data_IF_782526584619
#
_entry.id   IF_782526584619
#
_cell.length_a   1.000
_cell.length_b   1.000
_cell.length_c   1.000
_cell.angle_alpha   90.00
_cell.angle_beta   90.00
_cell.angle_gamma   90.00
#
_symmetry.space_group_name_H-M   'P 1'
#
loop_
_entity.id
_entity.type
_entity.pdbx_description
1 polymer ?
#
# COMPACT_ATOMS: atom_id res chain seq x y z
N UNK A 1 2.67 12.21 5.99
CA UNK A 1 2.85 12.04 7.48
C UNK A 1 1.46 11.67 7.44
N UNK A 2 1.53 10.41 7.88
CA UNK A 2 -0.54 10.37 8.16
C UNK A 2 -0.42 11.16 9.67
N UNK A 3 -1.74 11.77 9.97
CA UNK A 3 -2.12 12.69 11.25
C UNK A 3 -3.08 11.98 11.12
N UNK A 4 -3.66 11.24 12.29
CA UNK A 4 -4.41 10.90 13.15
C UNK A 4 -4.70 11.96 13.96
N UNK A 5 -6.31 12.54 14.01
CA UNK A 5 -6.57 13.41 15.24
C UNK A 5 -7.20 12.54 16.01
N UNK A 6 -6.16 11.94 16.87
CA UNK A 6 -7.12 10.86 17.91
C UNK A 6 -8.29 11.32 18.78
N UNK A 7 -9.15 12.33 18.95
CA UNK A 7 -9.96 13.06 19.76
C UNK A 7 -11.74 12.32 18.30
N UNK A 8 -11.24 12.56 17.46
CA UNK A 8 -12.30 11.40 16.69
C UNK A 8 -12.42 10.06 16.13
N UNK A 9 -11.07 9.61 16.96
CA UNK A 9 -11.66 7.74 16.97
C UNK A 9 -13.09 8.02 18.62
N UNK A 10 -14.05 7.03 18.01
CA UNK A 10 -14.72 6.65 18.97
C UNK A 10 -14.92 4.89 19.04
N UNK A 11 -14.57 4.48 20.14
CA UNK A 11 -14.72 2.94 20.21
C UNK A 11 -16.54 2.65 20.21
N UNK A 12 -17.12 2.00 20.02
CA UNK A 12 -18.43 0.98 19.44
C UNK A 12 -18.57 -0.27 20.33
N UNK A 13 -19.26 0.34 20.92
CA UNK A 13 -19.29 -1.24 22.40
C UNK A 13 -20.27 -1.95 22.11
N UNK A 14 -20.29 -3.32 22.21
CA UNK A 14 -21.72 -3.98 22.33
C UNK A 14 -22.40 -4.07 23.00
N UNK A 15 -23.75 -4.82 23.34
CA UNK A 15 -24.62 -4.86 24.73
C UNK A 15 -23.96 -5.24 25.69
N UNK A 16 -22.67 -5.93 25.45
CA UNK A 16 -22.42 -6.42 27.27
C UNK A 16 -21.32 -5.35 27.08
N UNK A 17 -20.84 -3.98 26.97
CA UNK A 17 -19.81 -2.91 27.04
C UNK A 17 -18.14 -3.59 26.70
N UNK A 18 -18.41 -4.30 25.27
CA UNK A 18 -17.15 -4.80 25.23
C UNK A 18 -16.56 -4.17 23.82
N UNK A 19 -15.53 -3.35 23.58
CA UNK A 19 -15.37 -3.28 22.06
C UNK A 19 -15.90 -3.64 21.02
N UNK A 20 -16.61 -3.44 19.34
CA UNK A 20 -16.95 -4.12 18.91
C UNK A 20 -16.73 -3.20 17.44
N UNK A 21 -16.27 -1.94 17.31
CA UNK A 21 -16.14 -1.65 16.21
C UNK A 21 -15.36 0.01 16.90
N UNK A 22 -14.81 0.55 15.50
CA UNK A 22 -14.35 2.11 15.73
C UNK A 22 -14.94 2.85 14.74
N UNK A 23 -15.32 3.83 14.97
CA UNK A 23 -15.86 5.03 14.43
C UNK A 23 -14.59 6.16 14.02
N UNK A 24 -14.27 6.34 12.54
CA UNK A 24 -13.85 7.35 12.16
C UNK A 24 -14.53 8.00 11.21
N UNK A 25 -13.80 9.05 10.80
CA UNK A 25 -14.27 10.20 9.71
C UNK A 25 -13.66 9.33 8.49
N UNK A 26 -13.95 9.05 7.34
CA UNK A 26 -13.25 8.80 5.55
C UNK A 26 -11.71 9.01 6.05
N UNK A 27 -11.50 10.56 5.90
CA UNK A 27 -9.82 10.86 5.82
C UNK A 27 -9.02 10.46 6.44
N UNK A 28 -9.88 9.77 7.60
CA UNK A 28 -9.06 9.32 8.70
C UNK A 28 -8.69 8.12 8.36
N UNK A 29 -9.75 6.99 7.53
CA UNK A 29 -9.62 6.24 7.13
C UNK A 29 -8.76 5.86 6.12
N UNK A 30 -9.15 6.49 4.65
CA UNK A 30 -8.29 6.83 3.39
C UNK A 30 -6.44 6.87 4.33
N UNK A 31 -6.24 7.98 5.29
CA UNK A 31 -5.27 7.74 5.92
C UNK A 31 -4.43 6.77 6.57
N UNK A 32 -5.40 5.98 6.58
CA UNK A 32 -4.26 4.70 7.62
C UNK A 32 -4.56 3.93 6.48
N UNK A 33 -4.85 3.68 5.63
CA UNK A 33 -4.74 3.04 4.46
C UNK A 33 -3.57 2.89 3.76
N UNK A 34 -3.81 4.23 3.40
CA UNK A 34 -2.26 4.78 2.71
C UNK A 34 -1.00 4.93 3.62
N UNK A 35 -0.93 5.07 4.89
CA UNK A 35 -0.14 4.34 5.76
C UNK A 35 0.57 2.74 5.21
N UNK A 36 -0.89 1.69 5.26
CA UNK A 36 -0.84 0.72 5.42
C UNK A 36 0.09 0.07 4.25
N UNK A 37 -0.20 0.80 2.92
CA UNK A 37 0.01 0.42 2.11
C UNK A 37 1.27 0.86 1.74
N UNK A 38 1.77 2.55 1.97
CA UNK A 38 2.99 2.45 1.53
C UNK A 38 4.01 1.63 2.63
N UNK A 39 4.21 1.22 3.58
CA UNK A 39 4.16 0.49 4.77
C UNK A 39 4.78 -0.90 3.76
N UNK A 40 3.81 -1.29 3.13
CA UNK A 40 4.05 -2.84 2.74
C UNK A 40 5.04 -2.57 0.96
N UNK A 41 4.41 -1.38 0.38
CA UNK A 41 5.20 -1.04 -0.61
C UNK A 41 6.84 -0.72 -0.51
N UNK A 42 7.33 -0.09 0.71
CA UNK A 42 8.47 0.95 0.22
C UNK A 42 9.62 -0.35 0.69
N UNK A 43 9.40 -1.40 1.57
CA UNK A 43 10.54 -2.99 1.05
C UNK A 43 10.89 -2.78 -0.37
N UNK A 44 9.47 -2.94 -1.19
CA UNK A 44 9.82 -3.19 -2.16
C UNK A 44 10.36 -2.30 -3.31
N UNK A 45 9.66 -0.78 -3.06
CA UNK A 45 11.02 -0.05 -3.94
C UNK A 45 12.40 0.00 -2.93
N UNK A 46 12.51 -0.43 -2.17
CA UNK A 46 14.00 -0.07 -1.68
C UNK A 46 14.86 -0.82 -1.88
N UNK A 47 14.22 -2.59 -2.37
CA UNK A 47 14.95 -3.29 -3.22
C UNK A 47 14.99 -2.77 -4.56
N UNK A 48 14.38 -2.76 -5.17
CA UNK A 48 14.36 -2.07 -6.38
C UNK A 48 15.27 -1.10 -6.91
N UNK A 49 15.06 0.16 -5.92
CA UNK A 49 16.25 1.32 -5.98
C UNK A 49 17.53 0.83 -5.64
N UNK A 50 17.87 -0.33 -4.36
CA UNK A 50 19.20 -1.17 -4.40
C UNK A 50 19.61 -1.74 -5.82
N UNK A 51 18.85 -2.72 -6.27
CA UNK A 51 18.88 -3.22 -7.72
C UNK A 51 19.82 -2.34 -9.07
N UNK A 52 18.77 -1.31 -8.93
CA UNK A 52 19.15 -0.46 -9.86
C UNK A 52 20.44 0.24 -10.13
N UNK A 53 20.38 0.94 -8.73
CA UNK A 53 22.00 1.02 -8.53
C UNK A 53 23.13 0.16 -9.01
N UNK A 54 22.89 -1.36 -8.38
CA UNK A 54 23.64 -2.42 -8.77
C UNK A 54 23.98 -2.43 -10.33
N UNK A 55 22.82 -2.82 -11.11
CA UNK A 55 22.96 -2.03 -12.34
C UNK A 55 23.65 -0.46 -12.83
N UNK A 56 24.47 -0.07 -12.05
CA UNK A 56 24.73 0.82 -12.68
C UNK A 56 23.63 2.48 -13.28
N UNK A 57 22.54 2.35 -12.94
CA UNK A 57 21.43 3.01 -13.12
C UNK A 57 20.47 2.57 -14.45
N UNK A 58 20.85 1.53 -15.05
CA UNK A 58 20.45 0.56 -16.08
C UNK A 58 19.08 0.05 -15.41
N UNK A 59 18.02 0.50 -15.96
CA UNK A 59 16.43 -0.18 -15.90
C UNK A 59 16.51 -1.65 -16.38
N UNK A 60 17.03 -1.31 -17.42
CA UNK A 60 16.80 -3.34 -18.42
C UNK A 60 17.78 -3.99 -17.90
N UNK A 61 18.78 -3.65 -17.43
CA UNK A 61 19.98 -4.27 -16.57
C UNK A 61 19.58 -4.50 -15.10
N UNK A 62 18.70 -3.94 -14.44
CA UNK A 62 17.84 -3.97 -12.99
C UNK A 62 16.57 -4.59 -13.26
N UNK A 63 16.19 -5.10 -14.18
CA UNK A 63 15.27 -6.02 -14.69
C UNK A 63 13.95 -5.42 -14.62
N UNK A 64 13.83 -4.10 -14.62
CA UNK A 64 12.30 -3.54 -14.99
C UNK A 64 12.33 -3.49 -16.48
N UNK A 65 11.10 -4.18 -16.58
CA UNK A 65 10.24 -4.10 -18.17
C UNK A 65 9.46 -2.81 -17.83
N UNK A 66 9.18 -2.43 -20.15
CA UNK A 66 8.23 -1.89 -20.38
C UNK A 66 6.83 -1.25 -19.24
N UNK A 67 6.52 -0.77 -19.14
CA UNK A 67 4.80 -0.60 -18.34
C UNK A 67 3.91 -1.41 -19.78
N UNK A 68 3.87 -1.29 -21.02
CA UNK A 68 3.24 -2.06 -22.46
C UNK A 68 3.86 -3.79 -21.76
N UNK A 69 4.64 -4.05 -21.50
CA UNK A 69 4.78 -5.31 -21.18
C UNK A 69 3.92 -6.00 -19.70
N UNK A 70 4.48 -4.91 -18.65
CA UNK A 70 3.95 -4.94 -17.58
C UNK A 70 2.26 -5.47 -17.41
N UNK A 71 1.63 -4.49 -18.27
CA UNK A 71 0.30 -4.28 -18.51
C UNK A 71 -0.23 -5.55 -19.15
N UNK A 72 -0.22 -5.81 -20.43
CA UNK A 72 -0.33 -7.29 -21.02
C UNK A 72 -0.02 -8.46 -20.19
N UNK A 73 0.95 -8.29 -19.19
CA UNK A 73 1.09 -9.67 -18.26
C UNK A 73 -0.16 -9.46 -17.23
N UNK A 74 -0.36 -8.37 -16.75
CA UNK A 74 -1.77 -8.15 -15.98
C UNK A 74 -2.86 -8.66 -16.43
N UNK A 75 -3.48 -7.81 -17.48
CA UNK A 75 -4.24 -8.57 -18.20
C UNK A 75 -4.24 -10.39 -18.37
N UNK A 76 -3.40 -10.81 -18.97
CA UNK A 76 -3.54 -12.31 -18.99
C UNK A 76 -3.76 -13.17 -17.47
N UNK A 77 -2.93 -12.12 -16.62
CA UNK A 77 -3.27 -12.79 -14.98
C UNK A 77 -4.99 -12.76 -14.82
N UNK A 78 -5.58 -11.38 -14.83
CA UNK A 78 -6.81 -11.59 -14.46
C UNK A 78 -7.66 -12.24 -15.74
N UNK A 79 -7.03 -12.63 -16.73
CA UNK A 79 -7.89 -13.31 -17.93
C UNK A 79 -8.01 -14.96 -17.25
N UNK A 80 -7.05 -14.86 -16.39
CA UNK A 80 -7.04 -16.48 -15.86
C UNK A 80 -7.52 -16.76 -14.34
N UNK A 81 -8.50 -15.52 -13.92
CA UNK A 81 -8.83 -16.09 -12.70
C UNK A 81 -10.81 -16.24 -12.89
#
# INVERSE_FOLDING_TARGET
MVTIAPENIRIIPNAKGKPTGVLIDMKTWESILEALELAEDLPIIKQALADLKLAGGDPIKAGFIPWPEARAKLEKMDAKK
#
